data_IF_781241660307
#
_entry.id   IF_781241660307
#
_cell.length_a   1.000
_cell.length_b   1.000
_cell.length_c   1.000
_cell.angle_alpha   90.00
_cell.angle_beta   90.00
_cell.angle_gamma   90.00
#
_symmetry.space_group_name_H-M   'P 1'
#
loop_
_entity.id
_entity.type
_entity.pdbx_description
1 polymer ?
#
# COMPACT_ATOMS: atom_id res chain seq x y z
N UNK A 1 -14.45 23.52 -8.28
CA UNK A 1 -15.12 22.37 -9.58
C UNK A 1 -16.06 21.13 -8.71
N UNK A 2 -17.01 21.34 -9.16
CA UNK A 2 -17.92 19.55 -8.73
C UNK A 2 -17.06 18.04 -8.74
N UNK A 3 -17.23 16.92 -8.21
CA UNK A 3 -16.57 15.84 -8.15
C UNK A 3 -17.38 15.32 -9.87
N UNK A 4 -18.82 15.60 -9.69
CA UNK A 4 -19.78 15.31 -10.99
C UNK A 4 -19.14 15.68 -12.33
N UNK A 5 -18.63 16.83 -12.25
CA UNK A 5 -17.21 17.41 -13.48
C UNK A 5 -16.43 16.24 -13.96
N UNK A 6 -15.56 16.23 -13.31
CA UNK A 6 -14.46 14.96 -13.29
C UNK A 6 -14.90 13.53 -13.56
N UNK A 7 -16.35 12.98 -12.69
CA UNK A 7 -16.89 11.94 -13.19
C UNK A 7 -17.32 12.27 -14.95
N UNK A 8 -17.90 13.41 -15.13
CA UNK A 8 -17.96 13.11 -16.61
C UNK A 8 -17.55 12.99 -17.46
N UNK A 9 -15.81 13.27 -17.16
CA UNK A 9 -15.09 13.93 -17.94
C UNK A 9 -14.11 12.35 -18.07
N UNK A 10 -14.43 11.18 -17.00
CA UNK A 10 -13.91 10.05 -17.48
C UNK A 10 -14.73 9.20 -18.43
N UNK A 11 -16.19 9.52 -17.80
CA UNK A 11 -17.54 8.67 -18.78
C UNK A 11 -17.28 9.05 -20.03
N UNK A 12 -17.17 10.23 -20.54
CA UNK A 12 -16.63 10.50 -21.62
C UNK A 12 -15.06 10.73 -21.95
N UNK A 13 -14.63 10.01 -21.54
CA UNK A 13 -12.71 8.99 -22.22
C UNK A 13 -11.81 10.04 -22.17
N UNK A 14 -12.32 11.17 -21.85
CA UNK A 14 -11.57 12.81 -22.02
C UNK A 14 -10.82 12.87 -20.70
N UNK A 15 -9.86 12.01 -21.12
CA UNK A 15 -8.59 11.75 -20.15
C UNK A 15 -7.34 12.81 -19.79
N UNK A 16 -7.28 13.95 -21.11
CA UNK A 16 -6.80 14.90 -21.34
C UNK A 16 -7.05 15.97 -20.13
N UNK A 17 -8.73 15.93 -20.36
CA UNK A 17 -9.40 17.34 -19.44
C UNK A 17 -8.99 16.67 -17.99
N UNK A 18 -9.30 15.95 -17.67
CA UNK A 18 -9.67 15.06 -16.44
C UNK A 18 -8.04 15.19 -16.23
N UNK A 19 -7.25 14.65 -16.34
CA UNK A 19 -5.74 15.13 -16.12
C UNK A 19 -5.09 16.29 -15.69
N UNK A 20 -5.95 17.26 -17.07
CA UNK A 20 -5.93 19.02 -16.22
C UNK A 20 -6.39 19.78 -15.23
N UNK A 21 -7.65 19.25 -15.24
CA UNK A 21 -8.43 19.51 -14.49
C UNK A 21 -8.25 18.91 -12.26
N UNK A 22 -7.88 17.80 -12.53
CA UNK A 22 -7.92 17.25 -11.69
C UNK A 22 -6.22 17.27 -10.90
N UNK A 23 -5.16 17.88 -11.81
CA UNK A 23 -3.84 18.52 -11.58
C UNK A 23 -4.47 19.68 -11.09
N UNK A 24 -4.59 20.91 -11.45
CA UNK A 24 -5.40 21.89 -10.99
C UNK A 24 -5.74 21.97 -9.44
N UNK A 25 -6.44 20.99 -8.89
CA UNK A 25 -7.12 20.64 -7.76
C UNK A 25 -6.20 20.87 -5.96
N UNK A 26 -6.58 21.55 -5.13
CA UNK A 26 -6.35 21.33 -3.63
C UNK A 26 -6.36 19.72 -3.72
N UNK A 27 -5.21 19.35 -2.98
CA UNK A 27 -5.27 18.09 -2.17
C UNK A 27 -6.70 17.38 -1.89
N UNK A 28 -7.47 18.66 -0.61
CA UNK A 28 -9.21 18.07 -0.20
C UNK A 28 -9.56 18.04 -0.90
N UNK A 29 -9.58 18.41 -1.95
CA UNK A 29 -10.73 18.82 -3.27
C UNK A 29 -10.68 17.39 -4.05
N UNK A 30 -9.17 17.06 -4.25
CA UNK A 30 -9.22 15.68 -4.64
C UNK A 30 -9.80 14.07 -4.10
N UNK A 31 -9.64 14.51 -2.66
CA UNK A 31 -9.82 13.49 -1.53
C UNK A 31 -11.40 13.68 -1.64
N UNK A 32 -11.55 14.61 -1.64
CA UNK A 32 -12.98 14.34 -1.30
C UNK A 32 -13.64 13.65 -2.48
N UNK A 33 -12.96 14.20 -3.96
CA UNK A 33 -14.14 14.09 -5.39
C UNK A 33 -13.57 12.37 -5.68
N UNK A 34 -12.59 12.22 -5.11
CA UNK A 34 -12.28 10.90 -5.16
C UNK A 34 -13.21 9.34 -4.42
N UNK A 35 -13.55 9.95 -3.22
CA UNK A 35 -14.25 9.40 -2.37
C UNK A 35 -16.18 9.68 -2.66
N UNK A 36 -16.42 10.39 -3.70
CA UNK A 36 -17.49 10.33 -3.82
C UNK A 36 -17.54 9.01 -4.66
N UNK A 37 -19.30 8.67 -4.86
CA UNK A 37 -19.43 7.34 -5.25
C UNK A 37 -20.97 8.02 -6.15
N UNK A 38 -20.60 6.92 -7.24
CA UNK A 38 -21.99 6.73 -8.22
C UNK A 38 -23.26 6.36 -7.92
N UNK A 39 -24.38 6.26 -9.08
CA UNK A 39 -24.89 5.39 -7.87
C UNK A 39 -25.30 3.74 -8.05
N UNK A 40 -24.12 3.15 -8.94
CA UNK A 40 -23.76 2.17 -8.44
C UNK A 40 -22.65 1.75 -7.13
N UNK A 41 -22.57 2.93 -6.55
CA UNK A 41 -21.25 3.03 -5.34
C UNK A 41 -20.08 3.00 -6.25
N UNK A 42 -19.53 3.13 -7.04
CA UNK A 42 -18.39 3.19 -7.91
C UNK A 42 -17.41 4.41 -7.77
N UNK A 43 -16.11 4.09 -7.29
CA UNK A 43 -15.51 5.40 -7.54
C UNK A 43 -14.78 5.65 -8.77
N UNK A 44 -14.36 6.95 -8.57
CA UNK A 44 -13.68 7.52 -10.26
C UNK A 44 -12.79 6.27 -10.54
N UNK A 45 -11.57 6.10 -9.70
CA UNK A 45 -11.00 4.59 -9.98
C UNK A 45 -12.34 3.52 -10.30
N UNK A 46 -12.89 3.08 -10.12
CA UNK A 46 -13.85 1.82 -10.40
C UNK A 46 -14.40 2.23 -11.61
N UNK A 47 -14.81 3.48 -11.99
CA UNK A 47 -15.11 3.66 -13.15
C UNK A 47 -13.71 3.59 -14.17
N UNK A 48 -12.72 4.14 -13.61
CA UNK A 48 -11.52 4.09 -14.73
C UNK A 48 -11.30 3.00 -15.28
N UNK A 49 -11.62 1.81 -14.29
CA UNK A 49 -11.23 0.15 -14.19
C UNK A 49 -12.17 -0.25 -15.46
N UNK A 50 -13.64 0.08 -15.09
CA UNK A 50 -14.18 -0.46 -15.85
C UNK A 50 -14.44 0.34 -17.64
N UNK A 51 -13.93 1.21 -17.25
CA UNK A 51 -13.47 2.22 -18.75
C UNK A 51 -12.67 1.66 -19.56
N UNK A 52 -11.64 1.19 -18.92
CA UNK A 52 -9.95 0.41 -19.79
C UNK A 52 -9.25 2.05 -19.73
N UNK A 53 -9.01 2.97 -18.72
CA UNK A 53 -8.66 4.15 -18.44
C UNK A 53 -7.65 3.87 -17.32
N UNK A 54 -6.44 3.00 -17.87
CA UNK A 54 -4.85 3.11 -16.82
C UNK A 54 -4.44 4.34 -16.50
N UNK A 55 -4.34 5.43 -17.43
CA UNK A 55 -3.94 6.74 -17.16
C UNK A 55 -4.24 7.40 -16.43
N UNK A 56 -5.96 7.76 -16.21
CA UNK A 56 -6.82 8.62 -15.19
C UNK A 56 -5.92 7.87 -13.54
N UNK A 57 -5.75 6.50 -13.27
CA UNK A 57 -5.62 5.64 -12.36
C UNK A 57 -4.09 6.36 -11.70
N UNK A 58 -3.42 5.94 -12.60
CA UNK A 58 -2.22 6.33 -12.53
C UNK A 58 -1.59 7.61 -12.16
N UNK A 59 -2.41 8.90 -12.78
CA UNK A 59 -2.30 10.06 -12.66
C UNK A 59 -2.63 10.77 -10.79
N UNK A 60 -3.97 9.66 -10.59
CA UNK A 60 -4.46 9.73 -9.61
C UNK A 60 -3.33 8.70 -8.39
N UNK A 61 -2.57 7.95 -8.70
CA UNK A 61 -2.04 7.02 -7.65
C UNK A 61 -0.87 8.32 -7.52
N UNK A 62 -0.27 8.76 -8.58
CA UNK A 62 0.71 10.19 -8.47
C UNK A 62 0.81 11.15 -7.42
N UNK A 63 -0.24 11.65 -7.48
CA UNK A 63 -0.88 13.02 -7.15
C UNK A 63 -1.32 12.43 -5.31
N UNK A 64 -1.63 11.38 -5.24
CA UNK A 64 -2.08 11.45 -3.92
C UNK A 64 -1.39 10.55 -3.03
N UNK A 65 -1.20 11.62 -1.16
CA UNK A 65 0.09 10.44 -0.75
C UNK A 65 -0.56 9.30 0.10
N UNK A 66 0.60 8.66 0.15
CA UNK A 66 0.37 7.06 0.85
C UNK A 66 -0.80 6.46 1.62
N UNK A 67 -1.13 7.50 2.63
CA UNK A 67 -1.81 7.36 4.18
C UNK A 67 -3.43 7.67 3.59
N UNK A 68 -4.00 8.71 2.58
CA UNK A 68 -5.19 8.79 2.21
C UNK A 68 -5.83 8.21 0.76
N UNK A 69 -4.07 7.33 -0.11
CA UNK A 69 -4.28 6.26 -1.06
C UNK A 69 -4.87 5.18 -0.77
N UNK A 70 -4.77 4.47 0.21
CA UNK A 70 -5.06 3.34 0.81
C UNK A 70 -7.06 3.02 1.28
N UNK A 71 -7.07 4.62 1.54
CA UNK A 71 -8.51 4.57 1.65
C UNK A 71 -9.34 4.48 0.54
N UNK A 72 -8.93 4.97 -0.53
CA UNK A 72 -9.36 5.16 -1.55
C UNK A 72 -9.60 4.40 -2.54
N UNK A 73 -8.54 3.61 -2.65
CA UNK A 73 -8.88 2.07 -3.51
C UNK A 73 -9.46 0.90 -2.36
N UNK A 74 -9.84 1.23 -1.13
CA UNK A 74 -10.50 -0.07 -0.44
C UNK A 74 -11.97 0.75 -0.32
N UNK A 75 -12.40 1.42 -1.00
CA UNK A 75 -13.75 1.92 -1.41
C UNK A 75 -13.87 1.14 -1.75
N UNK A 76 -15.65 0.39 -1.56
CA UNK A 76 -16.52 -0.93 -2.14
C UNK A 76 -17.61 0.06 -2.88
N UNK A 77 -17.61 -0.79 -4.22
CA UNK A 77 -19.08 -0.46 -4.49
C UNK A 77 -20.23 -1.39 -3.95
N UNK A 78 -21.46 -1.18 -4.62
CA UNK A 78 -22.77 -2.03 -4.17
C UNK A 78 -22.35 -3.76 -3.97
N UNK A 79 -21.72 -4.63 -5.29
CA UNK A 79 -21.18 -5.48 -4.96
C UNK A 79 -19.95 -5.83 -4.24
N UNK A 80 -19.91 -4.99 -3.16
CA UNK A 80 -18.61 -5.44 -2.23
C UNK A 80 -17.31 -5.22 -3.46
N UNK A 81 -17.07 -4.62 -4.29
CA UNK A 81 -16.08 -4.67 -5.20
C UNK A 81 -15.31 -3.28 -5.12
N UNK A 82 -13.77 -3.82 -4.76
CA UNK A 82 -12.62 -2.49 -4.68
C UNK A 82 -12.47 -2.28 -6.55
N UNK A 83 -11.63 -0.85 -6.81
CA UNK A 83 -11.33 -0.88 -8.25
C UNK A 83 -10.82 -1.94 -8.51
N UNK A 84 -9.98 -2.23 -7.84
CA UNK A 84 -9.02 -3.66 -8.22
C UNK A 84 -9.86 -5.06 -8.44
N UNK A 85 -11.27 -4.78 -7.80
CA UNK A 85 -12.11 -6.15 -8.32
C UNK A 85 -12.66 -6.19 -9.68
N UNK A 86 -13.11 -4.69 -9.75
CA UNK A 86 -13.37 -4.26 -10.99
C UNK A 86 -12.38 -4.35 -11.96
N UNK A 87 -11.45 -3.94 -12.04
CA UNK A 87 -9.86 -3.98 -12.85
C UNK A 87 -9.52 -5.73 -13.65
N UNK A 88 -9.42 -6.71 -12.48
CA UNK A 88 -9.46 -7.92 -12.40
C UNK A 88 -10.71 -8.40 -13.45
N UNK A 89 -11.94 -8.17 -13.45
CA UNK A 89 -13.18 -8.72 -13.84
C UNK A 89 -12.86 -7.62 -15.54
N UNK A 90 -12.47 -6.79 -15.78
CA UNK A 90 -12.12 -6.30 -17.04
C UNK A 90 -10.85 -6.47 -17.55
N UNK A 91 -9.92 -7.44 -16.92
CA UNK A 91 -8.63 -7.53 -17.28
C UNK A 91 -7.74 -6.68 -17.59
N UNK A 92 -7.66 -5.28 -17.16
CA UNK A 92 -7.25 -4.27 -16.83
C UNK A 92 -5.51 -4.51 -16.00
N UNK A 93 -4.72 -5.36 -16.77
CA UNK A 93 -3.90 -5.57 -16.00
C UNK A 93 -2.33 -4.16 -15.75
N UNK A 94 -2.93 -3.08 -16.66
CA UNK A 94 -1.94 -1.80 -15.84
C UNK A 94 -2.51 -0.98 -14.83
N UNK A 95 -3.92 -1.48 -14.95
CA UNK A 95 -4.26 -0.44 -13.42
C UNK A 95 -4.04 -1.62 -12.00
N UNK A 96 -4.21 -2.90 -12.33
CA UNK A 96 -3.39 -3.81 -11.07
C UNK A 96 -2.09 -3.34 -10.82
N UNK A 97 -1.27 -3.27 -12.11
CA UNK A 97 0.59 -3.32 -12.01
C UNK A 97 0.63 -1.71 -11.26
N UNK A 98 -0.34 -0.76 -11.55
CA UNK A 98 0.14 0.87 -10.82
C UNK A 98 -0.20 0.73 -9.61
N UNK A 99 -1.37 -0.17 -8.95
CA UNK A 99 -1.61 -0.04 -7.26
C UNK A 99 -0.63 -1.02 -6.79
N UNK A 100 -0.64 -1.89 -7.61
CA UNK A 100 0.45 -2.63 -6.54
C UNK A 100 2.48 -2.12 -6.68
N UNK A 101 2.68 -1.63 -7.56
CA UNK A 101 3.55 -0.96 -7.40
C UNK A 101 3.70 0.81 -6.80
N UNK A 102 2.19 1.02 -6.27
CA UNK A 102 1.84 2.32 -5.20
C UNK A 102 2.64 2.43 -4.13
N UNK A 103 2.80 3.73 -3.88
CA UNK A 103 3.04 3.94 -2.20
C UNK A 103 2.88 3.17 -1.15
N UNK A 104 1.76 2.13 -1.28
CA UNK A 104 0.86 1.49 -0.24
C UNK A 104 2.07 0.48 0.23
N UNK A 105 2.02 0.21 2.13
CA UNK A 105 2.83 -0.39 2.42
C UNK A 105 2.42 -1.80 2.45
N UNK A 106 3.16 -2.96 2.31
CA UNK A 106 3.13 -4.74 2.08
C UNK A 106 1.80 -4.92 2.98
N UNK A 107 1.69 -4.31 4.05
CA UNK A 107 0.37 -4.63 4.83
C UNK A 107 -0.70 -4.55 4.51
N UNK A 108 -0.65 -2.76 3.87
CA UNK A 108 -1.58 -2.35 2.95
C UNK A 108 -2.54 -3.31 1.81
N UNK A 109 -1.36 -3.37 0.80
CA UNK A 109 -1.59 -3.97 -0.18
C UNK A 109 -2.18 -5.83 -0.18
N UNK A 110 -1.31 -6.36 1.18
CA UNK A 110 -1.86 -7.54 1.33
C UNK A 110 -3.61 -7.46 1.96
N UNK A 111 -3.89 -6.57 2.77
CA UNK A 111 -5.13 -6.38 3.22
C UNK A 111 -5.86 -6.22 1.75
N UNK A 112 -5.26 -4.93 0.70
CA UNK A 112 -6.74 -4.80 -0.51
C UNK A 112 -6.67 -5.78 -1.48
N UNK A 113 -5.11 -7.39 -1.37
CA UNK A 113 -5.62 -8.12 -2.14
C UNK A 113 -6.51 -9.41 -1.67
N UNK A 114 -6.60 -9.33 -0.27
CA UNK A 114 -7.27 -10.24 0.81
C UNK A 114 -8.98 -9.70 0.51
N UNK A 115 -9.09 -8.69 0.41
CA UNK A 115 -10.45 -8.02 0.44
C UNK A 115 -11.50 -9.17 -0.14
N UNK A 116 -12.37 -9.24 0.51
CA UNK A 116 -13.58 -10.02 -0.38
C UNK A 116 -14.87 -9.48 -0.52
N UNK A 117 -15.07 -9.12 -1.82
CA UNK A 117 -16.35 -8.85 -2.22
C UNK A 117 -17.64 -9.41 -1.42
N UNK A 118 -18.53 -9.05 -1.94
CA UNK A 118 -20.30 -9.30 -1.38
C UNK A 118 -20.38 -11.03 -1.57
N UNK A 119 -20.17 -12.08 -2.75
CA UNK A 119 -19.42 -12.83 -2.90
C UNK A 119 -18.51 -14.04 -2.56
N UNK A 120 -17.92 -13.09 -1.33
CA UNK A 120 -16.81 -13.57 -0.86
C UNK A 120 -15.58 -13.76 -1.66
N UNK A 121 -15.74 -13.22 -3.12
CA UNK A 121 -14.14 -13.62 -3.67
C UNK A 121 -13.53 -12.61 -3.97
N UNK A 122 -11.85 -13.00 -3.69
CA UNK A 122 -11.29 -11.89 -4.20
C UNK A 122 -10.96 -11.71 -5.18
N UNK A 123 -9.66 -10.70 -5.14
CA UNK A 123 -9.36 -9.74 -6.70
C UNK A 123 -8.67 -11.02 -7.47
N UNK A 124 -7.42 -12.03 -6.85
CA UNK A 124 -6.87 -12.93 -7.60
C UNK A 124 -8.27 -13.87 -8.07
N UNK A 125 -9.06 -14.25 -7.24
CA UNK A 125 -10.13 -15.08 -7.75
C UNK A 125 -11.00 -14.62 -8.82
N UNK A 126 -11.07 -13.39 -8.71
CA UNK A 126 -11.76 -13.18 -9.65
C UNK A 126 -11.17 -12.88 -11.44
N UNK A 127 -9.51 -12.34 -11.12
CA UNK A 127 -8.79 -12.90 -12.64
C UNK A 127 -9.19 -14.32 -12.66
N UNK A 128 -8.81 -14.93 -11.79
CA UNK A 128 -8.86 -16.10 -12.32
C UNK A 128 -10.30 -16.85 -12.90
N UNK A 129 -11.26 -16.52 -12.61
CA UNK A 129 -12.85 -17.03 -12.96
C UNK A 129 -12.74 -16.40 -14.45
N UNK A 130 -12.79 -14.85 -14.69
CA UNK A 130 -12.57 -14.57 -15.84
C UNK A 130 -11.50 -14.93 -17.33
N UNK A 131 -10.53 -15.73 -16.31
CA UNK A 131 -9.44 -16.12 -17.54
C UNK A 131 -8.35 -15.02 -17.80
N UNK A 132 -8.33 -14.10 -16.63
CA UNK A 132 -6.79 -13.28 -16.55
C UNK A 132 -5.80 -13.88 -16.24
N UNK A 133 -5.14 -14.93 -16.97
CA UNK A 133 -4.29 -16.21 -16.11
C UNK A 133 -2.97 -15.20 -15.84
N UNK A 134 -2.33 -14.22 -16.77
CA UNK A 134 -1.04 -13.55 -16.23
C UNK A 134 -1.02 -12.27 -15.12
N UNK A 135 -2.54 -12.10 -15.02
CA UNK A 135 -2.86 -11.14 -14.05
C UNK A 135 -2.64 -11.55 -12.68
N UNK A 136 -3.84 -12.88 -12.73
CA UNK A 136 -3.76 -13.79 -11.71
C UNK A 136 -2.18 -14.26 -10.76
N UNK A 137 -1.18 -15.05 -11.94
CA UNK A 137 0.11 -14.78 -11.34
C UNK A 137 0.69 -13.72 -11.12
N UNK A 138 0.61 -12.47 -11.65
CA UNK A 138 0.80 -11.19 -11.30
C UNK A 138 0.85 -10.88 -9.48
N UNK A 139 -0.49 -10.99 -9.53
CA UNK A 139 -1.24 -10.36 -7.99
C UNK A 139 -0.33 -11.73 -6.99
N UNK A 140 -0.70 -13.41 -7.68
CA UNK A 140 0.03 -13.74 -6.56
C UNK A 140 0.94 -14.09 -6.46
N UNK A 141 1.91 -13.53 -7.02
CA UNK A 141 3.61 -13.35 -7.29
C UNK A 141 3.90 -12.55 -6.17
N UNK A 142 3.13 -11.27 -6.07
CA UNK A 142 2.94 -10.49 -4.95
C UNK A 142 2.26 -10.40 -3.98
N UNK A 143 1.40 -11.14 -3.89
CA UNK A 143 1.13 -11.78 -2.58
C UNK A 143 2.32 -12.95 -2.03
N UNK A 144 3.24 -13.21 -2.39
CA UNK A 144 4.14 -14.69 -2.39
C UNK A 144 5.07 -13.61 -1.58
N UNK A 145 5.34 -12.44 -2.68
CA UNK A 145 6.81 -11.57 -2.16
C UNK A 145 6.41 -11.00 -0.76
N UNK A 146 5.08 -10.50 -0.07
CA UNK A 146 4.43 -10.13 1.13
C UNK A 146 4.87 -10.75 1.94
N UNK A 147 4.61 -11.78 1.78
CA UNK A 147 4.61 -13.12 2.81
C UNK A 147 5.57 -13.20 3.17
N UNK A 148 6.72 -13.53 2.24
CA UNK A 148 8.16 -13.44 2.24
C UNK A 148 8.96 -12.32 3.03
N UNK A 149 8.49 -11.25 2.73
CA UNK A 149 8.68 -10.05 3.68
C UNK A 149 8.25 -9.49 4.93
N UNK A 150 7.33 -10.27 5.16
CA UNK A 150 6.12 -9.84 6.50
C UNK A 150 7.17 -11.09 7.53
N UNK A 151 7.41 -12.23 7.28
CA UNK A 151 8.09 -13.14 7.52
C UNK A 151 9.59 -12.79 7.52
N UNK A 152 10.64 -12.64 7.53
CA UNK A 152 11.94 -11.67 7.59
C UNK A 152 11.45 -10.32 8.49
N UNK A 153 10.14 -9.82 8.54
CA UNK A 153 9.92 -8.73 9.18
C UNK A 153 9.71 -9.41 10.86
N UNK A 154 9.05 -10.31 10.97
CA UNK A 154 8.88 -11.03 12.22
C UNK A 154 9.89 -12.11 12.70
N UNK A 155 11.40 -12.00 11.55
CA UNK A 155 12.31 -12.84 12.51
C UNK A 155 12.88 -11.98 13.01
N UNK A 156 13.45 -10.81 12.43
CA UNK A 156 13.97 -9.72 12.85
C UNK A 156 13.49 -9.49 14.19
N UNK A 157 12.03 -9.55 14.12
CA UNK A 157 11.90 -8.63 15.39
C UNK A 157 11.91 -9.97 16.72
N UNK A 158 11.32 -10.99 16.23
CA UNK A 158 12.03 -12.27 17.36
C UNK A 158 13.25 -12.43 17.50
N UNK A 159 14.56 -12.00 17.04
CA UNK A 159 15.79 -11.93 17.02
C UNK A 159 15.81 -10.84 18.10
N UNK A 160 15.20 -9.75 18.11
CA UNK A 160 15.65 -8.58 18.86
C UNK A 160 14.67 -9.11 20.37
N UNK A 161 13.55 -9.34 20.37
CA UNK A 161 13.00 -9.70 21.47
C UNK A 161 13.18 -10.87 22.62
N UNK A 162 14.15 -11.58 21.80
CA UNK A 162 15.03 -12.43 22.75
C UNK A 162 16.32 -12.16 22.60
N UNK A 163 16.94 -11.14 22.88
CA UNK A 163 18.12 -10.48 23.06
C UNK A 163 19.48 -11.66 21.86
N UNK A 164 18.94 -11.67 20.91
CA UNK A 164 19.71 -12.50 19.82
C UNK A 164 21.17 -11.21 19.16
N UNK A 165 21.47 -10.41 19.78
CA UNK A 165 22.12 -9.78 18.61
C UNK A 165 22.70 -10.33 17.67
N UNK A 166 23.62 -11.39 17.72
CA UNK A 166 24.47 -12.46 16.48
C UNK A 166 23.34 -12.40 15.72
N UNK A 167 22.06 -12.36 15.86
CA UNK A 167 21.26 -13.20 14.25
C UNK A 167 20.96 -11.96 13.78
N UNK A 168 20.63 -10.66 14.81
CA UNK A 168 20.65 -9.62 14.14
C UNK A 168 21.44 -9.02 13.23
N UNK A 169 23.04 -9.12 13.80
CA UNK A 169 23.46 -8.81 12.94
C UNK A 169 24.26 -9.26 11.67
N UNK A 170 23.85 -11.03 11.88
CA UNK A 170 23.71 -11.59 10.64
C UNK A 170 22.72 -11.32 9.52
N UNK A 171 21.18 -11.10 10.32
CA UNK A 171 19.99 -10.78 9.10
C UNK A 171 20.72 -9.44 8.75
N UNK A 172 21.33 -8.07 9.22
CA UNK A 172 21.77 -6.62 8.96
C UNK A 172 22.46 -6.84 7.95
N UNK A 173 23.44 -7.86 8.16
CA UNK A 173 24.72 -8.32 6.75
C UNK A 173 24.36 -8.63 5.85
N UNK A 174 23.39 -9.58 5.56
CA UNK A 174 22.79 -10.22 4.15
C UNK A 174 21.88 -9.46 3.87
N UNK A 175 21.33 -8.23 4.22
CA UNK A 175 20.52 -7.28 3.35
C UNK A 175 21.22 -5.72 2.50
N UNK A 176 20.46 -5.63 1.82
CA UNK A 176 21.29 -4.19 1.08
C UNK A 176 20.40 -3.27 1.94
N UNK A 177 21.08 -2.08 2.14
CA UNK A 177 20.56 -0.74 2.87
C UNK A 177 18.97 -0.15 2.61
N UNK A 178 18.73 -0.86 1.82
CA UNK A 178 17.53 -0.47 1.39
C UNK A 178 16.57 -1.30 1.96
N UNK A 179 16.75 -2.51 2.22
CA UNK A 179 16.14 -3.66 2.60
C UNK A 179 15.89 -3.30 4.22
N UNK A 180 17.33 -3.25 4.61
CA UNK A 180 17.18 -3.05 5.87
C UNK A 180 16.37 -1.74 6.62
N UNK A 181 16.44 -1.09 6.20
CA UNK A 181 15.72 0.35 6.07
C UNK A 181 14.16 -0.63 6.27
N UNK A 182 13.64 -0.95 5.25
CA UNK A 182 12.55 -1.52 5.14
C UNK A 182 12.19 -2.19 6.06
N UNK A 183 12.80 -3.20 6.88
CA UNK A 183 12.99 -4.53 8.07
C UNK A 183 12.68 -3.79 9.28
N UNK A 184 13.58 -2.70 9.36
CA UNK A 184 13.77 -2.08 10.96
C UNK A 184 12.53 -1.00 10.83
N UNK A 185 11.88 -0.63 9.64
CA UNK A 185 10.87 0.27 9.56
C UNK A 185 9.33 -0.34 10.28
N UNK A 186 9.84 -1.65 9.69
CA UNK A 186 8.47 -2.58 9.50
C UNK A 186 7.66 -1.97 10.97
N UNK A 187 6.22 -2.33 10.95
CA UNK A 187 5.69 -1.96 12.37
C UNK A 187 4.69 -3.24 12.34
N UNK A 188 4.45 -4.20 14.14
CA UNK A 188 4.32 -5.22 14.53
C UNK A 188 2.39 -4.40 14.32
N UNK A 189 1.75 -5.59 15.00
CA UNK A 189 0.21 -5.06 15.45
C UNK A 189 -0.08 -3.88 16.36
N UNK A 190 0.59 -3.90 17.17
CA UNK A 190 0.64 -2.68 18.22
C UNK A 190 1.70 -1.86 17.53
N UNK A 191 2.07 -1.29 16.32
CA UNK A 191 2.96 -0.26 15.61
C UNK A 191 4.04 -0.61 16.05
N UNK A 192 4.75 -0.86 16.67
CA UNK A 192 6.37 -1.23 17.16
C UNK A 192 7.16 -1.43 15.97
N UNK A 193 8.14 -0.97 15.96
CA UNK A 193 9.16 -0.87 15.02
C UNK A 193 10.26 -2.74 15.97
N UNK A 194 11.54 -2.57 15.41
CA UNK A 194 12.27 -3.56 15.99
C UNK A 194 12.57 -2.49 17.14
N UNK A 195 13.20 -1.51 16.49
CA UNK A 195 13.49 -0.54 17.35
C UNK A 195 12.63 -0.19 18.74
N UNK A 196 11.59 -0.04 18.48
CA UNK A 196 10.89 0.16 19.84
C UNK A 196 10.78 -0.82 20.71
N UNK A 197 10.92 -2.41 20.52
CA UNK A 197 11.04 -3.72 21.10
C UNK A 197 12.32 -3.91 21.77
N UNK A 198 13.69 -3.08 21.13
CA UNK A 198 14.84 -2.80 21.76
C UNK A 198 14.66 -1.87 22.60
N UNK A 199 14.14 -0.71 22.67
CA UNK A 199 14.26 0.21 23.74
C UNK A 199 13.27 0.04 25.00
N UNK A 200 12.45 -0.74 24.62
CA UNK A 200 11.22 -1.40 25.81
C UNK A 200 12.19 -2.52 26.58
N UNK A 201 12.91 -3.05 25.95
CA UNK A 201 14.19 -3.93 27.11
C UNK A 201 15.22 -3.40 27.54
N UNK A 202 15.54 -1.92 27.05
CA UNK A 202 16.49 -1.90 27.18
C UNK A 202 18.13 -2.41 26.51
N UNK A 203 17.78 -2.60 25.37
CA UNK A 203 18.70 -2.95 23.81
C UNK A 203 19.77 -2.19 23.87
N UNK A 204 20.74 -1.32 24.29
CA UNK A 204 21.07 -0.32 23.92
C UNK A 204 22.47 -0.44 22.76
N UNK A 205 23.29 -1.53 23.54
CA UNK A 205 24.03 -1.98 22.04
C UNK A 205 23.54 -2.60 20.64
N UNK A 206 22.08 -3.22 21.20
CA UNK A 206 21.11 -3.82 19.88
C UNK A 206 21.08 -2.65 18.97
N UNK A 207 20.39 -1.74 19.90
CA UNK A 207 20.03 -0.17 18.99
C UNK A 207 21.15 0.30 18.39
N UNK A 208 22.15 0.66 18.83
CA UNK A 208 23.63 1.43 18.18
C UNK A 208 23.99 0.57 16.91
N UNK A 209 23.59 -1.15 16.99
CA UNK A 209 24.13 -2.00 15.85
C UNK A 209 23.23 -1.54 14.77
N UNK A 210 21.72 -2.04 15.58
CA UNK A 210 20.44 -0.81 14.29
C UNK A 210 20.54 0.43 13.48
N UNK A 211 21.18 0.85 14.40
CA UNK A 211 21.14 2.53 13.55
C UNK A 211 22.53 2.88 12.83
N UNK A 212 23.76 1.85 13.37
CA UNK A 212 24.83 2.70 13.18
C UNK A 212 25.36 2.20 11.33
N UNK A 213 23.84 1.13 10.89
CA UNK A 213 24.45 0.71 9.14
C UNK A 213 23.35 1.52 8.39
N UNK A 214 22.74 2.76 9.10
CA UNK A 214 21.24 3.78 8.37
C UNK A 214 22.66 4.72 7.99
N UNK A 215 21.76 5.44 6.52
CA UNK A 215 22.20 6.66 6.49
C UNK A 215 21.69 7.58 7.21
N UNK A 216 21.80 8.87 7.43
CA UNK A 216 21.26 9.92 7.70
C UNK A 216 19.39 10.77 7.58
N UNK A 217 19.17 10.24 6.38
CA UNK A 217 18.03 10.60 6.22
C UNK A 217 16.59 9.52 6.52
N UNK A 218 17.36 8.32 6.26
CA UNK A 218 16.84 6.83 7.03
C UNK A 218 16.31 6.86 8.20
N UNK A 219 18.00 7.33 8.76
CA UNK A 219 17.59 7.55 10.45
C UNK A 219 16.35 8.18 11.13
N UNK A 220 16.47 9.29 10.44
CA UNK A 220 15.33 10.48 11.05
C UNK A 220 14.22 10.27 10.72
N UNK A 221 13.94 9.23 9.46
CA UNK A 221 12.66 8.49 9.21
C UNK A 221 12.14 7.95 10.04
N UNK A 222 13.09 6.68 10.38
CA UNK A 222 12.76 5.34 11.59
C UNK A 222 12.41 5.94 12.87
N UNK A 223 13.40 7.03 13.54
CA UNK A 223 13.21 6.95 14.24
C UNK A 223 11.61 8.09 14.82
N UNK A 224 11.47 9.02 14.09
CA UNK A 224 10.14 9.81 13.98
C UNK A 224 9.01 8.49 13.57
N UNK A 225 8.94 7.32 13.20
CA UNK A 225 7.74 6.31 13.26
C UNK A 225 6.98 5.95 14.67
N UNK A 226 6.25 6.33 15.09
CA UNK A 226 5.48 6.13 15.90
C UNK A 226 4.07 4.69 16.20
N UNK A 227 4.37 4.42 17.42
CA UNK A 227 3.78 2.82 17.44
C UNK A 227 1.93 3.38 17.49
N UNK A 228 1.08 2.39 17.78
CA UNK A 228 -0.50 2.59 18.57
C UNK A 228 -0.59 3.55 19.50
N UNK A 229 0.08 4.08 20.04
CA UNK A 229 0.44 4.60 21.05
C UNK A 229 0.60 6.07 21.29
N UNK A 230 1.40 6.43 19.95
CA UNK A 230 1.85 7.45 19.54
C UNK A 230 3.24 7.93 19.49
N UNK A 231 3.86 6.99 20.36
CA UNK A 231 4.99 6.97 21.28
C UNK A 231 5.95 6.68 19.76
N UNK A 232 7.41 7.39 19.58
CA UNK A 232 8.63 7.43 18.40
C UNK A 232 9.06 6.44 18.57
N UNK A 233 9.69 5.80 17.61
CA UNK A 233 11.29 5.20 18.02
C UNK A 233 12.18 5.45 18.57
N UNK A 234 12.52 7.21 18.78
CA UNK A 234 13.39 7.78 19.43
C UNK A 234 12.68 7.78 21.11
N UNK A 235 13.91 7.83 22.05
CA UNK A 235 13.59 8.23 23.69
C UNK A 235 12.87 9.54 23.97
#
# INVERSE_FOLDING_TARGET
>A
MSGARLRKLVEEENVAGFIRDFASLSLDTKLAVLKEQDFCGKTIMGLAAELYLPEVVEKIIDSIPQDDLFDIVSIKDKHGDTPLHIAAYFGEEKIVKYVLNSKLTTAQLRHILNMKNNNSITVHQRAVSEGHLRMADTILDRLQWIESEEDKNSMLREAVESSQTSRVEAFMSSMSKVELYSQLAAQDKAGNTAVHIAAHYGYKEMIELMIQKLEQPDLCKLLKIQNSKGLPSCW
#
